data_IF_039318999800
#
_entry.id   IF_039318999800
#
_cell.length_a   1.000
_cell.length_b   1.000
_cell.length_c   1.000
_cell.angle_alpha   90.00
_cell.angle_beta   90.00
_cell.angle_gamma   90.00
#
_symmetry.space_group_name_H-M   'P 1'
#
loop_
_entity.id
_entity.type
_entity.pdbx_description
1 polymer ?
#
# COMPACT_ATOMS: atom_id res chain seq x y z
N UNK A 1 29.16 20.32 94.79
CA UNK A 1 29.97 20.79 93.19
C UNK A 1 29.76 20.35 92.07
N UNK A 2 29.55 21.50 91.20
CA UNK A 2 29.79 21.40 90.05
C UNK A 2 28.71 20.85 88.55
N UNK A 3 27.88 21.83 88.75
CA UNK A 3 26.89 22.16 87.89
C UNK A 3 28.15 21.96 86.04
N UNK A 4 27.81 21.53 85.22
CA UNK A 4 28.25 21.57 83.26
C UNK A 4 27.31 21.19 82.95
N UNK A 5 25.86 21.68 82.31
CA UNK A 5 25.81 21.93 80.79
C UNK A 5 24.83 20.60 79.96
N UNK A 6 23.87 21.16 80.16
CA UNK A 6 22.96 21.04 78.71
C UNK A 6 22.53 22.10 77.80
N UNK A 7 23.45 21.87 76.87
CA UNK A 7 22.86 22.86 75.65
C UNK A 7 23.39 21.44 74.34
N UNK A 8 21.81 21.84 73.75
CA UNK A 8 21.81 20.89 72.56
C UNK A 8 21.31 19.55 72.41
N UNK A 9 20.15 19.58 71.48
CA UNK A 9 19.86 19.33 70.27
C UNK A 9 19.10 20.40 69.61
N UNK A 10 18.73 21.49 69.31
CA UNK A 10 18.10 22.11 68.69
C UNK A 10 18.62 22.54 67.39
N UNK A 11 19.35 22.00 66.32
CA UNK A 11 19.50 21.55 64.99
C UNK A 11 19.59 20.57 64.34
N UNK A 12 18.81 20.09 64.55
CA UNK A 12 18.95 18.77 63.46
C UNK A 12 17.51 18.36 63.12
N UNK A 13 16.72 19.01 62.89
CA UNK A 13 15.28 18.92 62.47
C UNK A 13 14.47 19.82 61.01
N UNK A 14 15.62 20.35 60.77
CA UNK A 14 15.56 21.80 59.44
C UNK A 14 16.15 21.17 58.28
N UNK A 15 16.92 20.19 58.26
CA UNK A 15 17.44 20.17 56.49
C UNK A 15 16.67 18.70 56.32
N UNK A 16 15.80 18.00 56.31
CA UNK A 16 15.41 16.92 55.54
C UNK A 16 13.78 17.13 54.98
N UNK A 17 13.65 18.96 54.54
CA UNK A 17 12.88 18.70 53.45
C UNK A 17 13.38 18.01 52.05
N UNK A 18 13.40 16.95 52.04
CA UNK A 18 13.54 16.85 50.37
C UNK A 18 12.02 17.20 49.37
N UNK A 19 13.06 18.06 48.73
CA UNK A 19 12.03 18.39 47.49
C UNK A 19 10.98 17.19 47.00
N UNK A 20 9.61 17.14 47.20
CA UNK A 20 9.18 16.17 46.48
C UNK A 20 9.41 16.91 45.38
N UNK A 21 10.08 15.56 44.49
CA UNK A 21 9.90 15.46 43.03
C UNK A 21 7.97 15.12 42.65
N UNK A 22 7.96 16.00 42.59
CA UNK A 22 6.48 16.36 41.60
C UNK A 22 6.63 15.22 40.77
N UNK A 23 6.04 14.14 40.75
CA UNK A 23 5.78 13.13 39.59
C UNK A 23 5.06 13.97 38.70
N UNK A 24 5.73 14.36 38.07
CA UNK A 24 4.91 15.28 36.39
C UNK A 24 5.11 14.03 35.74
N UNK A 25 3.39 14.09 35.21
CA UNK A 25 3.45 13.05 33.78
C UNK A 25 4.78 13.27 33.02
N UNK A 26 5.10 12.20 32.56
CA UNK A 26 6.54 12.45 31.73
C UNK A 26 6.23 13.45 30.30
N UNK A 27 6.87 13.97 30.01
CA UNK A 27 6.83 15.02 28.91
C UNK A 27 5.57 14.26 27.83
N UNK A 28 5.30 14.96 27.41
CA UNK A 28 4.46 15.17 25.72
C UNK A 28 5.53 14.05 24.56
N UNK A 29 5.31 13.16 24.02
CA UNK A 29 6.31 12.84 22.88
C UNK A 29 6.82 14.16 21.62
N UNK A 30 7.56 13.66 21.17
CA UNK A 30 8.25 14.97 20.30
C UNK A 30 8.55 14.27 19.33
N UNK A 31 8.24 14.74 17.96
CA UNK A 31 8.27 13.93 16.94
C UNK A 31 10.07 13.59 16.74
N UNK A 32 10.61 12.64 16.27
CA UNK A 32 12.04 12.38 16.08
C UNK A 32 12.43 13.46 14.37
N UNK A 33 13.26 13.67 14.56
CA UNK A 33 13.69 15.04 13.48
C UNK A 33 14.37 13.86 12.29
N UNK A 34 15.01 13.00 12.67
CA UNK A 34 15.13 11.92 11.52
C UNK A 34 14.12 11.37 11.29
N UNK A 35 13.33 10.51 11.52
CA UNK A 35 11.99 10.22 11.30
C UNK A 35 10.98 10.75 10.10
N UNK A 36 10.87 12.24 10.99
CA UNK A 36 10.15 13.52 10.64
C UNK A 36 10.56 13.66 8.66
N UNK A 37 11.94 13.98 8.78
CA UNK A 37 12.62 13.70 7.36
C UNK A 37 12.56 12.41 6.86
N UNK A 38 12.61 11.68 7.36
CA UNK A 38 12.54 10.13 6.18
C UNK A 38 10.97 9.93 5.76
N UNK A 39 10.31 10.61 6.96
CA UNK A 39 8.92 10.30 6.44
C UNK A 39 8.29 11.02 4.95
N UNK A 40 8.98 12.30 5.41
CA UNK A 40 9.10 13.51 3.94
C UNK A 40 8.98 13.36 2.89
N UNK A 41 10.70 12.40 2.74
CA UNK A 41 11.69 11.24 1.51
C UNK A 41 10.37 10.92 1.04
N UNK A 42 10.21 10.03 1.78
CA UNK A 42 9.49 8.42 1.53
C UNK A 42 7.96 8.95 0.88
N UNK A 43 7.58 9.92 1.40
CA UNK A 43 6.29 10.92 0.81
C UNK A 43 6.37 11.45 -0.79
N UNK A 44 7.61 12.03 -0.90
CA UNK A 44 7.89 12.33 -1.77
C UNK A 44 7.80 11.27 -3.39
N UNK A 45 8.94 10.27 -2.80
CA UNK A 45 9.16 9.17 -3.20
C UNK A 45 8.18 8.54 -3.73
N UNK A 46 6.85 8.29 -3.08
CA UNK A 46 5.83 7.66 -3.72
C UNK A 46 4.84 8.36 -4.49
N UNK A 47 5.19 9.89 -4.33
CA UNK A 47 4.35 11.24 -4.89
C UNK A 47 4.85 10.78 -6.46
N UNK A 48 6.60 10.78 -6.61
CA UNK A 48 7.12 10.44 -7.91
C UNK A 48 6.55 9.09 -8.60
N UNK A 49 6.76 8.05 -7.76
CA UNK A 49 5.82 6.56 -7.97
C UNK A 49 4.60 6.72 -9.17
N UNK A 50 3.84 7.54 -8.48
CA UNK A 50 1.95 7.48 -8.71
C UNK A 50 2.23 8.39 -9.38
N UNK A 51 2.75 9.23 -9.92
CA UNK A 51 2.53 10.21 -10.96
C UNK A 51 2.81 10.07 -12.44
N UNK A 52 4.29 10.71 -12.21
CA UNK A 52 4.99 10.02 -13.24
C UNK A 52 5.56 9.20 -13.40
N UNK A 53 5.65 8.23 -12.74
CA UNK A 53 6.34 7.10 -12.36
C UNK A 53 5.20 5.72 -13.06
N UNK A 54 4.19 5.53 -12.62
CA UNK A 54 2.69 4.73 -13.19
C UNK A 54 2.23 5.44 -14.22
N UNK A 55 2.48 6.60 -14.50
CA UNK A 55 1.86 7.47 -16.20
C UNK A 55 2.65 7.01 -16.99
N UNK A 56 4.06 7.07 -16.44
CA UNK A 56 4.74 6.78 -17.99
C UNK A 56 5.28 5.18 -18.52
N UNK A 57 5.17 4.48 -17.03
CA UNK A 57 4.84 3.02 -17.40
C UNK A 57 4.02 2.57 -18.22
N UNK A 58 2.98 3.04 -17.48
CA UNK A 58 1.17 2.41 -18.20
C UNK A 58 1.26 3.44 -19.74
N UNK A 59 1.51 4.46 -20.06
CA UNK A 59 1.41 5.25 -20.84
C UNK A 59 2.73 4.94 -22.18
N UNK A 60 3.90 4.22 -21.52
CA UNK A 60 4.29 3.46 -22.53
C UNK A 60 3.90 1.99 -22.83
N UNK A 61 2.90 1.23 -22.13
CA UNK A 61 2.51 -0.18 -22.39
C UNK A 61 1.31 -0.04 -23.54
N UNK A 62 0.31 1.37 -22.87
CA UNK A 62 -0.97 1.29 -24.32
C UNK A 62 -0.25 1.62 -25.75
N UNK A 63 -1.40 1.86 -26.43
CA UNK A 63 -1.29 2.04 -27.98
C UNK A 63 -0.90 3.74 -28.27
N UNK A 64 -0.08 3.91 -29.10
CA UNK A 64 0.31 5.27 -28.91
C UNK A 64 -0.79 6.78 -29.10
N UNK A 65 -1.76 6.11 -29.58
CA UNK A 65 -3.21 6.88 -29.61
C UNK A 65 -3.87 7.06 -28.11
N UNK A 66 -3.86 6.54 -27.27
CA UNK A 66 -4.44 6.52 -25.96
C UNK A 66 -3.22 6.88 -24.90
N UNK A 67 -2.16 7.37 -25.09
CA UNK A 67 -0.88 7.70 -24.04
C UNK A 67 -1.50 8.76 -23.41
N UNK A 68 -1.98 9.74 -23.64
CA UNK A 68 -2.25 11.29 -23.01
C UNK A 68 -3.50 11.06 -22.42
N UNK A 69 -4.58 9.87 -22.76
CA UNK A 69 -5.51 9.56 -22.44
C UNK A 69 -5.44 8.44 -20.54
N UNK A 70 -3.98 7.78 -20.58
CA UNK A 70 -3.81 7.11 -19.72
C UNK A 70 -3.30 7.97 -18.18
N UNK A 71 -2.48 9.07 -19.01
CA UNK A 71 -1.60 9.75 -18.00
C UNK A 71 -2.46 10.80 -17.50
N UNK A 72 -3.47 11.19 -18.19
CA UNK A 72 -4.40 12.21 -17.55
C UNK A 72 -5.41 11.47 -16.62
N UNK A 73 -5.49 10.08 -17.15
CA UNK A 73 -6.29 9.34 -16.09
C UNK A 73 -5.25 9.49 -14.50
N UNK A 74 -4.39 8.83 -15.06
CA UNK A 74 -3.11 8.76 -13.65
C UNK A 74 -3.40 10.19 -13.03
N UNK A 75 -2.97 11.05 -13.52
CA UNK A 75 -2.88 12.85 -12.41
C UNK A 75 -3.81 12.70 -12.15
N UNK A 76 -5.26 12.88 -12.95
CA UNK A 76 -6.28 13.49 -12.11
C UNK A 76 -7.05 12.66 -11.64
N UNK A 77 -7.07 11.62 -11.47
CA UNK A 77 -7.18 10.46 -9.76
C UNK A 77 -6.07 10.64 -8.89
N UNK A 78 -4.92 11.00 -8.93
CA UNK A 78 -4.12 11.34 -8.07
C UNK A 78 -4.50 12.67 -7.24
N UNK A 79 -4.93 13.19 -8.04
CA UNK A 79 -5.21 14.75 -7.61
C UNK A 79 -6.66 14.61 -6.67
N UNK A 80 -7.81 14.29 -7.35
CA UNK A 80 -8.61 14.12 -7.10
C UNK A 80 -9.43 13.07 -5.62
N UNK A 81 -8.54 12.09 -5.67
CA UNK A 81 -8.29 11.48 -4.88
C UNK A 81 -7.84 12.54 -3.20
N UNK A 82 -6.51 12.88 -3.50
CA UNK A 82 -5.71 13.59 -2.57
C UNK A 82 -6.78 14.58 -1.92
N UNK A 83 -7.88 15.20 -2.47
CA UNK A 83 -8.73 16.03 -1.93
C UNK A 83 -9.08 14.98 -1.52
N UNK A 84 -10.08 14.14 -1.98
CA UNK A 84 -11.41 13.48 -0.91
C UNK A 84 -10.54 12.78 0.40
N UNK A 85 -9.34 12.75 0.07
CA UNK A 85 -8.88 12.16 1.53
C UNK A 85 -8.47 13.37 2.34
N UNK A 86 -8.41 14.19 2.38
CA UNK A 86 -8.60 15.44 3.31
C UNK A 86 -9.88 16.25 3.58
N UNK A 87 -11.24 15.58 2.61
CA UNK A 87 -12.14 16.15 2.99
C UNK A 87 -12.98 15.11 3.77
N UNK A 88 -12.56 13.54 3.40
CA UNK A 88 -13.39 12.48 4.62
C UNK A 88 -12.65 10.77 4.58
N UNK A 89 -11.52 10.92 3.88
CA UNK A 89 -10.80 9.86 3.25
C UNK A 89 -9.45 9.34 4.87
N UNK A 90 -9.14 10.50 5.26
CA UNK A 90 -8.62 10.15 6.39
C UNK A 90 -9.31 10.10 7.74
N UNK A 91 -10.19 10.58 7.82
CA UNK A 91 -11.13 10.61 9.05
C UNK A 91 -11.40 8.89 8.90
N UNK A 92 -12.26 8.54 7.78
CA UNK A 92 -12.84 7.13 7.58
C UNK A 92 -12.06 6.25 7.76
N UNK A 93 -10.42 6.25 7.37
CA UNK A 93 -9.43 5.76 7.62
C UNK A 93 -8.73 5.42 9.06
N UNK A 94 -8.66 6.48 9.17
CA UNK A 94 -7.64 6.61 10.54
C UNK A 94 -8.07 7.02 11.83
N UNK A 95 -9.12 6.96 12.15
CA UNK A 95 -10.34 7.19 13.71
C UNK A 95 -10.80 5.75 14.00
N UNK A 96 -10.87 6.44 15.63
CA UNK A 96 -11.97 5.68 16.19
C UNK A 96 -13.33 5.22 15.49
N UNK A 97 -14.05 4.25 14.90
CA UNK A 97 -15.24 3.81 14.71
C UNK A 97 -15.76 2.35 14.82
N UNK A 98 -16.07 1.26 13.94
CA UNK A 98 -15.88 0.04 13.98
C UNK A 98 -14.69 -0.60 13.74
N UNK A 99 -14.85 -2.17 13.39
CA UNK A 99 -13.82 -2.96 13.03
C UNK A 99 -14.16 -2.96 11.14
N UNK A 100 -14.72 -2.40 10.91
CA UNK A 100 -14.64 -1.93 9.11
C UNK A 100 -14.41 -0.58 8.48
N UNK A 101 -14.32 0.33 9.34
CA UNK A 101 -14.67 1.73 8.72
C UNK A 101 -14.38 2.53 10.12
N UNK A 102 -13.31 3.73 9.64
CA UNK A 102 -13.20 4.68 10.85
C UNK A 102 -14.61 5.85 10.75
N UNK A 103 -14.49 7.22 11.91
CA UNK A 103 -15.81 7.74 12.01
C UNK A 103 -15.12 9.14 11.65
N UNK A 104 -16.22 10.01 11.96
CA UNK A 104 -15.96 11.57 11.36
C UNK A 104 -15.40 12.70 11.83
N UNK A 105 -14.33 11.83 13.07
CA UNK A 105 -13.78 13.25 14.03
C UNK A 105 -12.90 13.80 13.52
N UNK A 106 -12.05 13.71 12.43
CA UNK A 106 -11.33 14.46 11.53
C UNK A 106 -11.67 14.91 10.34
N UNK A 107 -12.94 15.06 9.82
CA UNK A 107 -13.55 15.03 8.35
C UNK A 107 -12.80 16.88 8.63
N UNK A 108 -12.84 17.10 7.17
CA UNK A 108 -11.87 18.39 6.62
C UNK A 108 -10.83 18.32 7.24
N UNK A 109 -10.08 17.67 7.77
CA UNK A 109 -8.77 17.49 8.79
C UNK A 109 -9.16 18.66 10.04
N UNK A 110 -10.32 18.09 10.43
CA UNK A 110 -10.67 18.85 12.19
C UNK A 110 -10.38 18.75 13.04
N UNK A 111 -9.48 19.16 14.20
CA UNK A 111 -8.60 18.37 14.45
C UNK A 111 -7.20 18.25 14.38
N UNK A 112 -6.66 18.34 13.48
CA UNK A 112 -5.42 18.24 13.15
C UNK A 112 -4.65 19.25 13.03
N UNK A 113 -3.41 19.63 13.49
CA UNK A 113 -2.70 21.28 13.42
C UNK A 113 -1.59 20.61 13.57
N UNK A 114 -0.38 21.35 13.10
CA UNK A 114 1.17 21.01 13.19
C UNK A 114 1.86 20.50 14.17
N UNK A 115 0.86 20.84 15.25
CA UNK A 115 1.27 20.19 16.52
C UNK A 115 0.73 18.91 17.07
N UNK A 116 -0.43 18.36 16.14
CA UNK A 116 -0.92 16.63 16.83
C UNK A 116 0.42 16.30 16.38
N UNK A 117 0.16 14.65 17.08
CA UNK A 117 1.12 14.16 16.15
C UNK A 117 -0.06 11.99 16.27
N UNK A 118 1.16 11.53 15.85
CA UNK A 118 0.27 9.89 15.78
C UNK A 118 1.53 8.69 16.29
N UNK A 119 1.00 8.06 16.55
CA UNK A 119 1.72 6.69 17.17
C UNK A 119 2.60 6.13 16.21
N UNK A 120 3.98 5.79 15.76
CA UNK A 120 4.41 4.65 15.25
C UNK A 120 4.51 3.68 16.12
N UNK A 121 5.24 2.15 15.52
CA UNK A 121 5.58 1.07 16.23
C UNK A 121 5.97 1.24 17.31
N UNK A 122 6.73 1.82 17.49
CA UNK A 122 7.74 1.66 18.72
C UNK A 122 7.13 2.64 20.13
N UNK A 123 6.93 2.37 21.15
CA UNK A 123 5.95 2.95 22.74
C UNK A 123 7.09 4.42 22.74
N UNK A 124 6.51 5.70 22.93
CA UNK A 124 6.61 6.67 23.00
C UNK A 124 7.53 7.54 22.35
N UNK A 125 7.49 6.34 20.41
CA UNK A 125 7.71 7.41 19.66
C UNK A 125 6.62 7.55 18.83
N UNK A 126 6.60 9.33 18.00
CA UNK A 126 5.65 9.30 17.50
C UNK A 126 5.85 11.04 15.99
N UNK A 127 5.44 10.97 14.86
CA UNK A 127 4.85 11.42 14.24
C UNK A 127 4.22 12.60 14.08
N UNK A 128 4.78 13.88 12.97
CA UNK A 128 3.46 15.12 12.82
C UNK A 128 2.55 14.54 12.27
N UNK A 129 0.89 14.51 12.60
CA UNK A 129 0.05 13.69 11.50
C UNK A 129 0.00 14.47 10.53
N UNK A 130 0.00 15.45 10.37
CA UNK A 130 0.04 15.72 8.86
C UNK A 130 1.24 15.16 8.02
N UNK A 131 2.11 14.92 8.20
CA UNK A 131 3.12 14.35 7.48
C UNK A 131 2.40 12.64 7.71
N UNK A 132 1.88 11.74 8.39
CA UNK A 132 1.46 10.66 8.56
C UNK A 132 0.13 10.22 7.79
N UNK A 133 -0.86 11.83 7.50
CA UNK A 133 -1.88 11.80 6.69
C UNK A 133 -1.46 11.95 5.34
N UNK A 134 -0.18 12.98 4.72
CA UNK A 134 0.28 13.07 3.38
C UNK A 134 1.02 11.84 3.05
N UNK A 135 1.46 10.72 3.68
CA UNK A 135 1.80 9.63 2.97
C UNK A 135 1.37 8.54 3.18
N UNK A 136 0.07 8.34 4.03
CA UNK A 136 -1.15 7.57 3.52
C UNK A 136 -2.26 8.44 2.46
N UNK A 137 -1.98 9.50 2.14
CA UNK A 137 -3.07 9.66 1.13
C UNK A 137 -1.98 9.08 -0.35
N UNK A 138 -0.74 9.58 -0.36
CA UNK A 138 0.00 8.47 -1.69
C UNK A 138 -0.80 7.44 -1.68
N UNK A 139 -0.52 6.68 -0.83
CA UNK A 139 -1.50 5.15 -1.01
C UNK A 139 -2.60 5.25 -1.46
N UNK A 140 -3.22 5.85 -0.71
CA UNK A 140 -4.61 6.14 -1.16
C UNK A 140 -5.20 6.54 -2.55
N UNK A 141 -3.89 7.12 -3.21
CA UNK A 141 -3.77 7.89 -4.40
C UNK A 141 -3.55 6.84 -5.51
N UNK A 142 -2.85 6.34 -5.17
CA UNK A 142 -1.95 4.99 -6.21
C UNK A 142 -2.86 3.88 -6.32
N UNK A 143 -3.18 3.51 -5.40
CA UNK A 143 -3.91 2.14 -5.19
C UNK A 143 -4.96 2.14 -6.55
N UNK A 144 -6.10 2.83 -6.36
CA UNK A 144 -7.14 3.10 -7.64
C UNK A 144 -6.48 3.62 -8.82
N UNK A 145 -5.46 4.33 -9.04
CA UNK A 145 -4.82 4.67 -10.48
C UNK A 145 -4.29 3.59 -11.11
N UNK A 146 -3.43 2.96 -9.67
CA UNK A 146 -3.32 0.97 -10.64
C UNK A 146 -4.47 0.42 -11.77
N UNK A 147 -5.62 0.50 -10.93
CA UNK A 147 -6.93 -0.22 -11.29
C UNK A 147 -7.12 -0.14 -13.38
N UNK A 148 -7.03 1.20 -13.52
CA UNK A 148 -7.05 1.37 -14.64
C UNK A 148 -6.12 0.76 -15.83
N UNK A 149 -5.57 0.28 -15.26
CA UNK A 149 -4.75 -0.81 -16.45
C UNK A 149 -4.91 -1.93 -16.60
N UNK A 150 -6.48 -2.58 -16.07
CA UNK A 150 -7.13 -3.53 -16.47
C UNK A 150 -8.29 -3.27 -17.76
N UNK A 151 -8.72 -2.12 -17.84
CA UNK A 151 -9.77 -1.09 -18.99
C UNK A 151 -9.13 -0.54 -19.59
N UNK A 152 -7.93 0.05 -19.86
CA UNK A 152 -7.80 1.19 -20.05
C UNK A 152 -7.50 0.86 -21.89
N UNK A 153 -7.65 1.76 -22.39
CA UNK A 153 -7.99 2.24 -23.80
C UNK A 153 -9.01 2.28 -24.54
N UNK A 154 -10.34 1.84 -23.58
CA UNK A 154 -12.03 1.38 -23.86
C UNK A 154 -12.72 2.08 -22.98
N UNK A 155 -12.44 2.76 -22.07
CA UNK A 155 -13.44 3.14 -20.99
C UNK A 155 -13.61 4.70 -20.97
N UNK A 156 -14.79 5.09 -20.66
CA UNK A 156 -15.18 6.41 -20.65
C UNK A 156 -14.85 6.97 -19.23
N UNK A 157 -13.76 8.16 -20.05
CA UNK A 157 -12.89 9.35 -18.60
C UNK A 157 -14.03 9.29 -17.20
N UNK A 158 -15.06 10.15 -18.02
CA UNK A 158 -16.02 10.45 -16.52
C UNK A 158 -16.57 9.34 -16.04
N UNK A 159 -16.62 7.56 -16.51
CA UNK A 159 -16.86 6.82 -15.85
C UNK A 159 -15.55 5.81 -14.74
N UNK A 160 -14.38 6.06 -15.29
CA UNK A 160 -13.38 6.68 -14.89
C UNK A 160 -13.47 6.71 -13.42
N UNK A 161 -13.67 8.33 -13.39
CA UNK A 161 -13.53 9.38 -12.44
C UNK A 161 -15.01 9.12 -11.37
N UNK A 162 -15.72 8.61 -12.00
CA UNK A 162 -17.03 8.14 -11.02
C UNK A 162 -16.53 6.69 -10.30
N UNK A 163 -15.97 5.61 -11.00
CA UNK A 163 -16.00 4.52 -9.93
C UNK A 163 -15.04 4.64 -9.43
N UNK A 164 -13.84 5.56 -9.56
CA UNK A 164 -12.51 6.08 -8.62
C UNK A 164 -13.20 6.80 -7.34
N UNK A 165 -14.18 7.43 -7.07
CA UNK A 165 -14.94 7.89 -5.94
C UNK A 165 -15.45 6.96 -5.30
N UNK A 166 -16.30 6.11 -6.10
CA UNK A 166 -16.82 4.94 -5.63
C UNK A 166 -16.09 3.69 -5.05
N UNK A 167 -15.17 3.02 -5.72
CA UNK A 167 -14.40 2.27 -5.36
C UNK A 167 -13.50 2.85 -3.86
N UNK A 168 -13.03 3.76 -4.18
CA UNK A 168 -12.38 4.73 -3.09
C UNK A 168 -12.56 4.59 -1.69
N UNK A 169 -13.84 4.69 -2.08
CA UNK A 169 -15.01 5.24 -0.61
C UNK A 169 -15.86 4.09 -0.37
N UNK A 170 -15.55 3.21 -0.64
CA UNK A 170 -16.52 1.71 -0.23
C UNK A 170 -15.39 0.62 -0.52
N UNK A 171 -13.92 0.95 -1.11
CA UNK A 171 -13.52 -0.30 -0.93
C UNK A 171 -12.05 0.24 -0.31
N UNK A 172 -11.11 0.66 -0.80
CA UNK A 172 -9.79 1.27 -0.38
C UNK A 172 -10.02 1.82 1.28
N UNK A 173 -10.72 2.69 1.85
CA UNK A 173 -10.57 3.36 2.51
C UNK A 173 -11.29 2.04 3.59
N UNK A 174 -12.51 1.38 3.68
CA UNK A 174 -12.49 0.10 4.73
C UNK A 174 -11.83 -0.83 4.46
N UNK A 175 -10.89 -0.88 3.71
CA UNK A 175 -9.49 -1.91 3.76
C UNK A 175 -8.70 -1.83 4.13
N UNK A 176 -8.38 -0.08 3.97
CA UNK A 176 -7.21 0.34 4.76
C UNK A 176 -7.27 0.26 6.44
N UNK A 177 -8.82 0.94 6.89
CA UNK A 177 -9.23 0.87 8.26
C UNK A 177 -8.89 -0.52 8.81
N UNK A 178 -9.56 -1.39 8.06
CA UNK A 178 -9.27 -3.18 8.25
C UNK A 178 -8.19 -3.62 8.49
N UNK A 179 -7.06 -3.01 8.41
CA UNK A 179 -5.80 -3.98 8.31
C UNK A 179 -4.99 -2.80 8.95
N UNK A 180 -4.78 -1.85 8.69
CA UNK A 180 -3.92 -0.77 9.23
C UNK A 180 -4.57 0.37 10.92
N UNK A 181 -5.78 -0.10 10.91
CA UNK A 181 -6.12 1.52 12.08
C UNK A 181 -5.97 0.45 13.40
N UNK A 182 -5.04 1.12 14.25
CA UNK A 182 -5.20 0.35 15.64
C UNK A 182 -4.54 1.78 16.73
N UNK A 183 -4.86 1.73 17.99
CA UNK A 183 -4.94 2.80 18.72
C UNK A 183 -3.33 2.47 18.88
N UNK A 184 -2.37 2.64 18.37
CA UNK A 184 -0.76 2.41 18.97
C UNK A 184 -0.27 1.70 19.52
N UNK A 185 1.49 1.39 19.97
CA UNK A 185 1.97 0.81 20.87
C UNK A 185 1.85 1.14 22.54
N UNK A 186 1.30 2.44 22.25
CA UNK A 186 0.87 3.11 23.93
C UNK A 186 -0.22 2.89 24.26
N UNK A 187 -1.44 2.11 24.08
CA UNK A 187 -2.22 1.66 24.06
C UNK A 187 -2.15 0.71 24.92
N UNK A 188 -1.37 -0.50 24.70
CA UNK A 188 -1.24 -1.44 25.22
C UNK A 188 -0.28 -1.93 26.59
N UNK A 189 -0.96 -1.17 27.18
CA UNK A 189 -0.09 -1.17 29.08
C UNK A 189 -0.06 -2.53 29.44
N UNK A 190 -1.64 -2.74 29.37
CA UNK A 190 -2.01 -4.30 29.90
C UNK A 190 -2.83 -5.22 29.25
N UNK A 191 -3.18 -6.30 29.26
CA UNK A 191 -4.19 -6.92 29.01
C UNK A 191 -5.70 -6.58 28.92
N UNK A 192 -6.24 -5.78 29.63
CA UNK A 192 -6.97 -5.00 30.11
C UNK A 192 -7.09 -3.75 28.77
N UNK A 193 -6.16 -3.48 29.14
CA UNK A 193 -5.83 -2.12 27.99
C UNK A 193 -6.23 -2.13 26.51
N UNK A 194 -5.11 -3.33 25.61
CA UNK A 194 -5.03 -4.11 24.85
C UNK A 194 -6.70 -4.70 24.19
N UNK A 195 -7.13 -5.35 25.35
CA UNK A 195 -8.89 -6.08 25.05
C UNK A 195 -9.70 -4.43 24.68
N UNK A 196 -9.19 -3.35 25.13
CA UNK A 196 -10.29 -2.13 25.17
C UNK A 196 -9.90 -1.88 23.53
N UNK A 197 -8.64 -1.45 23.09
CA UNK A 197 -7.90 -0.90 22.06
C UNK A 197 -8.19 -2.08 21.22
N UNK A 198 -8.39 -2.71 21.14
CA UNK A 198 -9.00 -4.10 20.10
C UNK A 198 -9.94 -4.04 19.74
N UNK A 199 -11.39 -3.09 20.59
CA UNK A 199 -12.56 -3.11 20.07
C UNK A 199 -12.70 -1.96 19.57
N UNK A 200 -11.82 -0.78 19.09
CA UNK A 200 -11.85 -0.30 17.82
C UNK A 200 -10.81 -0.49 16.52
N UNK A 201 -10.20 -1.52 17.12
CA UNK A 201 -9.17 -1.86 15.35
C UNK A 201 -9.26 -2.25 14.69
N UNK A 202 -9.37 -2.22 13.24
CA UNK A 202 -9.51 -2.80 12.45
C UNK A 202 -9.86 -4.28 11.89
N UNK A 203 -10.60 -4.85 11.76
CA UNK A 203 -11.06 -6.28 11.72
C UNK A 203 -9.89 -7.33 11.56
N UNK A 204 -8.90 -7.23 10.42
CA UNK A 204 -7.88 -7.77 9.80
C UNK A 204 -6.61 -7.73 10.36
N UNK A 205 -6.46 -6.39 11.39
CA UNK A 205 -5.81 -6.18 12.22
C UNK A 205 -5.81 -7.08 13.68
N UNK A 206 -7.18 -6.96 13.82
CA UNK A 206 -6.98 -7.99 14.96
C UNK A 206 -7.34 -9.62 14.70
N UNK A 207 -7.78 -9.73 13.28
CA UNK A 207 -7.31 -11.22 12.86
C UNK A 207 -5.53 -11.74 13.23
N UNK A 208 -4.74 -10.62 12.77
CA UNK A 208 -3.60 -10.76 13.18
C UNK A 208 -2.64 -10.88 11.81
N UNK A 209 -3.71 -10.34 10.88
CA UNK A 209 -3.02 -10.21 9.88
C UNK A 209 -1.92 -9.25 9.19
N UNK A 210 -0.58 -9.90 8.58
CA UNK A 210 0.65 -9.00 8.22
C UNK A 210 -0.09 -8.38 7.20
N UNK A 211 0.70 -7.26 7.01
CA UNK A 211 0.56 -6.14 5.43
C UNK A 211 1.70 -5.15 5.27
N UNK A 212 2.79 -5.26 5.66
CA UNK A 212 3.59 -4.20 5.88
C UNK A 212 3.48 -3.01 5.40
N UNK A 213 3.57 -3.03 4.25
CA UNK A 213 3.12 -1.90 2.62
C UNK A 213 2.38 -1.79 2.09
N UNK A 214 0.88 -2.64 2.05
CA UNK A 214 0.25 -2.73 1.27
C UNK A 214 -0.22 -3.45 0.04
N UNK A 215 0.34 -5.31 0.80
CA UNK A 215 -0.01 -6.43 -0.27
C UNK A 215 -1.47 -6.75 -0.30
N UNK A 216 -2.13 -6.42 0.60
CA UNK A 216 -3.79 -6.35 0.87
C UNK A 216 -4.21 -5.42 0.53
N UNK A 217 -4.18 -4.53 1.07
CA UNK A 217 -4.91 -3.14 1.01
C UNK A 217 -4.53 -2.64 -0.68
N UNK A 218 -3.35 -2.64 -1.10
CA UNK A 218 -2.89 -1.97 -2.29
C UNK A 218 -3.49 -2.68 -3.41
N UNK A 219 -2.73 -4.44 -3.39
CA UNK A 219 -2.17 -5.30 -4.62
C UNK A 219 -3.42 -5.75 -4.55
N UNK A 220 -3.83 -6.45 -3.74
CA UNK A 220 -4.43 -7.21 -4.39
C UNK A 220 -5.95 -6.86 -4.45
N UNK A 221 -6.41 -6.08 -3.51
CA UNK A 221 -7.70 -5.17 -3.40
C UNK A 221 -8.16 -4.51 -5.13
N UNK A 222 -6.64 -3.62 -6.12
CA UNK A 222 -6.35 -2.58 -6.87
C UNK A 222 -6.72 -4.09 -7.86
N UNK A 223 -5.89 -5.12 -8.20
CA UNK A 223 -5.82 -6.58 -9.22
C UNK A 223 -7.06 -6.70 -8.91
N UNK A 224 -7.75 -7.01 -8.11
CA UNK A 224 -9.08 -7.77 -7.92
C UNK A 224 -9.97 -6.80 -8.81
N UNK A 225 -9.70 -5.61 -8.49
CA UNK A 225 -10.67 -4.36 -9.35
C UNK A 225 -10.63 -4.21 -10.73
N UNK A 226 -9.19 -4.34 -11.30
CA UNK A 226 -8.91 -4.17 -12.68
C UNK A 226 -9.81 -5.49 -13.12
N UNK A 227 -9.00 -6.76 -12.59
CA UNK A 227 -9.84 -8.21 -13.13
C UNK A 227 -11.29 -7.64 -13.23
N UNK A 228 -12.42 -7.46 -12.26
CA UNK A 228 -13.86 -7.12 -12.40
C UNK A 228 -14.19 -5.82 -13.76
N UNK A 229 -13.18 -5.27 -13.45
CA UNK A 229 -13.27 -3.89 -14.66
C UNK A 229 -13.32 -4.64 -15.99
N UNK A 230 -11.99 -5.08 -16.56
CA UNK A 230 -11.66 -5.91 -17.38
C UNK A 230 -12.52 -6.59 -17.92
N UNK A 231 -13.73 -7.26 -16.82
CA UNK A 231 -14.83 -7.88 -17.20
C UNK A 231 -15.74 -7.24 -17.95
N UNK A 232 -16.21 -6.26 -16.83
CA UNK A 232 -17.80 -5.25 -16.67
C UNK A 232 -17.54 -4.50 -18.08
N UNK A 233 -16.24 -4.06 -18.93
CA UNK A 233 -15.64 -3.54 -19.86
C UNK A 233 -16.00 -3.78 -20.97
N UNK A 234 -15.41 -5.23 -20.98
CA UNK A 234 -15.24 -6.13 -22.06
C UNK A 234 -13.95 -6.08 -22.96
N UNK A 235 -14.11 -6.76 -23.95
CA UNK A 235 -12.41 -6.79 -24.38
C UNK A 235 -12.14 -5.20 -25.42
N UNK A 236 -10.96 -5.05 -25.40
CA UNK A 236 -10.58 -4.03 -26.61
C UNK A 236 -10.78 -4.60 -28.46
N UNK A 237 -11.31 -3.94 -28.90
CA UNK A 237 -11.49 -4.01 -30.63
C UNK A 237 -10.02 -4.33 -31.28
N UNK A 238 -10.34 -5.78 -31.66
CA UNK A 238 -9.48 -6.28 -32.22
C UNK A 238 -8.78 -7.40 -31.15
N UNK A 239 -8.85 -7.62 -29.70
CA UNK A 239 -8.75 -8.13 -28.83
C UNK A 239 -8.20 -9.62 -29.58
N UNK A 240 -7.01 -10.44 -29.38
CA UNK A 240 -6.70 -11.18 -30.00
C UNK A 240 -6.97 -11.71 -31.47
N UNK A 241 -6.73 -10.04 -32.23
CA UNK A 241 -7.15 -10.49 -34.05
C UNK A 241 -5.85 -9.91 -34.56
N UNK A 242 -5.62 -8.36 -33.75
CA UNK A 242 -4.85 -7.02 -34.23
C UNK A 242 -3.62 -6.83 -32.91
N UNK A 243 -2.29 -6.39 -33.55
CA UNK A 243 -1.35 -6.22 -32.80
C UNK A 243 -1.86 -5.37 -31.14
N UNK A 244 -1.75 -5.37 -30.26
CA UNK A 244 -1.67 -4.68 -28.99
C UNK A 244 -0.33 -4.49 -28.09
N UNK A 245 0.96 -4.37 -29.13
CA UNK A 245 1.96 -4.06 -29.02
C UNK A 245 2.48 -2.69 -28.27
N UNK A 246 2.87 -2.80 -26.73
CA UNK A 246 2.95 -1.13 -26.30
C UNK A 246 3.82 -0.47 -27.70
N UNK A 247 3.55 0.77 -27.62
CA UNK A 247 3.91 1.71 -28.65
C UNK A 247 5.52 2.26 -27.92
N UNK A 248 5.92 2.03 -26.69
CA UNK A 248 7.18 2.99 -26.39
C UNK A 248 8.08 2.12 -24.95
N UNK A 249 8.37 0.45 -25.50
CA UNK A 249 9.33 0.35 -24.20
C UNK A 249 10.57 1.11 -23.51
N UNK A 250 10.86 2.02 -24.03
CA UNK A 250 12.08 2.96 -23.54
C UNK A 250 11.20 3.70 -22.36
N UNK A 251 9.76 4.40 -23.04
CA UNK A 251 9.23 4.92 -21.87
C UNK A 251 8.10 4.16 -20.49
N UNK A 252 8.12 2.82 -20.97
CA UNK A 252 7.85 2.31 -19.82
C UNK A 252 8.87 1.40 -18.99
N UNK A 253 10.41 1.39 -19.32
CA UNK A 253 11.45 1.03 -18.87
C UNK A 253 11.58 2.29 -18.36
N UNK A 254 11.65 3.55 -18.13
CA UNK A 254 11.69 4.74 -17.43
C UNK A 254 10.62 5.27 -16.73
N UNK A 255 9.67 4.88 -16.77
CA UNK A 255 8.64 4.68 -15.53
C UNK A 255 8.30 3.41 -14.70
N UNK A 256 8.92 2.37 -15.05
CA UNK A 256 9.06 1.42 -14.29
C UNK A 256 10.23 1.84 -13.72
N UNK A 257 11.62 2.07 -13.65
CA UNK A 257 12.39 2.52 -13.01
C UNK A 257 12.07 3.98 -11.72
N UNK A 258 11.07 4.69 -12.24
CA UNK A 258 10.82 5.60 -11.14
C UNK A 258 9.80 4.98 -10.28
N UNK A 259 9.25 4.06 -10.91
CA UNK A 259 8.74 3.24 -9.43
C UNK A 259 9.07 2.29 -8.68
N UNK A 260 10.27 1.79 -9.06
CA UNK A 260 11.32 0.97 -8.54
C UNK A 260 11.81 1.75 -7.36
N UNK A 261 12.15 3.10 -8.01
CA UNK A 261 13.06 4.30 -6.54
C UNK A 261 11.74 4.63 -6.12
N UNK A 262 10.67 4.73 -6.04
CA UNK A 262 8.97 5.28 -5.61
C UNK A 262 9.45 4.40 -5.12
N UNK A 263 9.52 2.76 -5.04
CA UNK A 263 9.14 1.73 -4.01
C UNK A 263 9.84 2.23 -2.91
N UNK A 264 11.30 2.15 -2.82
CA UNK A 264 12.10 2.60 -1.58
C UNK A 264 10.92 3.60 -0.52
N UNK A 265 10.31 4.60 -1.00
CA UNK A 265 9.52 5.16 -0.18
C UNK A 265 8.39 4.52 0.27
N UNK A 266 7.27 4.00 -0.32
CA UNK A 266 6.55 3.14 -0.49
C UNK A 266 6.55 2.10 0.68
N UNK A 267 7.83 1.03 0.45
CA UNK A 267 8.05 0.44 1.49
C UNK A 267 8.64 0.19 2.46
N UNK A 268 10.12 1.18 2.63
CA UNK A 268 10.78 1.57 3.81
C UNK A 268 10.11 2.45 4.06
N UNK A 269 9.43 3.79 4.00
CA UNK A 269 8.31 4.55 4.36
C UNK A 269 7.34 3.99 5.45
N UNK A 270 6.91 2.77 5.04
CA UNK A 270 5.51 2.16 6.18
C UNK A 270 6.79 1.78 7.30
N UNK A 271 7.56 1.42 7.40
CA UNK A 271 8.53 1.85 8.80
C UNK A 271 8.06 2.59 9.77
N UNK A 272 7.66 3.58 8.90
CA UNK A 272 7.08 5.06 10.19
C UNK A 272 8.66 5.62 10.78
N UNK A 273 9.40 4.82 10.56
CA UNK A 273 10.89 5.41 12.04
C UNK A 273 12.35 4.96 10.54
N UNK A 274 13.42 5.55 10.81
CA UNK A 274 14.27 5.64 10.16
C UNK A 274 15.43 4.83 10.97
N UNK A 275 15.07 3.71 11.12
CA UNK A 275 15.35 2.46 12.22
C UNK A 275 15.88 1.49 11.22
N UNK A 276 16.17 0.26 12.04
CA UNK A 276 16.61 -0.88 11.51
C UNK A 276 15.30 -1.60 10.86
N UNK A 277 14.34 -1.65 11.14
CA UNK A 277 13.27 -2.10 10.37
C UNK A 277 12.85 -1.57 8.71
N UNK A 278 13.31 -0.12 9.03
CA UNK A 278 13.41 0.62 7.51
C UNK A 278 14.67 -0.13 7.10
N UNK A 279 16.05 -0.36 7.55
CA UNK A 279 17.24 -0.69 6.88
C UNK A 279 16.90 -1.95 6.43
N UNK A 280 16.02 -3.07 6.98
CA UNK A 280 15.72 -4.38 6.35
C UNK A 280 15.09 -4.02 5.48
N UNK A 281 13.85 -3.81 5.65
CA UNK A 281 12.46 -3.36 4.31
C UNK A 281 13.40 -2.98 2.96
N UNK A 282 14.10 -1.96 2.76
CA UNK A 282 15.59 -0.89 1.84
C UNK A 282 16.01 -2.41 1.40
N UNK A 283 16.77 -3.33 2.30
CA UNK A 283 17.54 -4.45 1.51
C UNK A 283 16.53 -5.39 1.05
N UNK A 284 15.16 -6.07 1.75
CA UNK A 284 14.35 -6.78 1.22
C UNK A 284 13.81 -6.74 -0.21
N UNK A 285 13.43 -4.90 -0.27
CA UNK A 285 12.64 -4.47 -1.39
C UNK A 285 13.73 -4.32 -2.42
N UNK A 286 15.26 -4.61 -2.41
CA UNK A 286 15.71 -4.63 -3.56
C UNK A 286 16.41 -5.67 -3.74
N UNK A 287 16.52 -6.61 -3.35
CA UNK A 287 17.06 -8.26 -3.29
C UNK A 287 15.64 -8.82 -3.93
N UNK A 288 14.31 -8.75 -3.62
CA UNK A 288 13.46 -9.23 -3.89
C UNK A 288 12.99 -9.07 -5.79
N UNK A 289 13.12 -7.72 -5.42
CA UNK A 289 13.25 -7.01 -6.69
C UNK A 289 14.14 -7.77 -8.11
N UNK A 290 15.61 -7.88 -7.72
CA UNK A 290 16.46 -8.49 -8.45
C UNK A 290 16.07 -9.88 -8.85
N UNK A 291 15.64 -10.60 -7.58
CA UNK A 291 15.35 -12.07 -7.62
C UNK A 291 13.85 -12.14 -9.10
N UNK A 292 13.31 -11.42 -8.59
CA UNK A 292 11.90 -11.65 -9.49
C UNK A 292 12.46 -11.45 -10.98
N UNK A 293 13.23 -10.26 -11.36
CA UNK A 293 13.38 -10.13 -12.45
C UNK A 293 14.19 -10.97 -13.06
N UNK A 294 15.37 -11.53 -12.84
CA UNK A 294 15.88 -12.90 -12.87
C UNK A 294 15.47 -13.78 -13.14
N UNK A 295 14.20 -14.16 -11.82
CA UNK A 295 13.28 -15.37 -12.50
C UNK A 295 12.27 -15.28 -13.37
N UNK A 296 11.82 -14.25 -14.09
CA UNK A 296 11.29 -13.66 -14.97
C UNK A 296 11.49 -14.33 -15.97
N UNK A 297 13.14 -13.33 -15.95
CA UNK A 297 13.76 -13.28 -17.71
C UNK A 297 13.77 -15.09 -17.88
N UNK A 298 14.08 -15.67 -16.74
CA UNK A 298 14.72 -17.27 -17.25
C UNK A 298 13.65 -17.68 -17.85
N UNK A 299 12.45 -17.32 -17.16
CA UNK A 299 11.52 -18.67 -17.37
C UNK A 299 10.39 -18.25 -18.45
N UNK A 300 10.76 -16.73 -19.05
CA UNK A 300 10.27 -16.53 -20.51
C UNK A 300 11.49 -17.31 -21.63
N UNK A 301 12.48 -17.03 -21.68
CA UNK A 301 13.27 -17.48 -22.17
C UNK A 301 13.53 -18.95 -22.24
N UNK A 302 13.05 -19.57 -21.19
CA UNK A 302 12.88 -21.25 -21.36
C UNK A 302 11.22 -21.16 -21.98
N UNK A 303 10.09 -20.75 -21.89
CA UNK A 303 8.76 -20.64 -22.89
C UNK A 303 8.74 -20.53 -23.86
N UNK A 304 9.44 -19.00 -24.51
CA UNK A 304 9.50 -18.15 -26.12
C UNK A 304 10.40 -18.37 -26.32
N UNK A 305 11.40 -18.72 -26.21
CA UNK A 305 12.77 -18.97 -26.79
C UNK A 305 13.86 -17.49 -26.44
N UNK A 306 13.15 -16.91 -26.12
CA UNK A 306 13.99 -14.82 -25.80
C UNK A 306 13.36 -13.98 -24.78
N UNK A 307 13.89 -13.91 -23.93
CA UNK A 307 13.59 -12.73 -22.80
C UNK A 307 13.49 -11.53 -23.90
N UNK A 308 12.57 -10.98 -22.98
CA UNK A 308 12.31 -9.61 -23.26
C UNK A 308 12.48 -8.13 -22.57
N UNK A 309 12.62 -7.24 -23.17
CA UNK A 309 12.11 -6.07 -22.32
C UNK A 309 11.24 -5.70 -21.11
N UNK A 310 10.37 -6.04 -21.83
CA UNK A 310 8.80 -5.72 -20.84
C UNK A 310 8.73 -6.83 -19.82
N UNK A 311 9.05 -8.05 -20.68
CA UNK A 311 9.53 -9.48 -19.37
C UNK A 311 10.29 -9.23 -18.35
N UNK A 312 11.50 -8.35 -18.44
CA UNK A 312 12.17 -7.94 -17.21
C UNK A 312 11.76 -6.84 -16.38
N UNK A 313 11.05 -5.53 -17.05
CA UNK A 313 10.28 -4.96 -15.91
C UNK A 313 9.34 -5.41 -15.15
N UNK A 314 8.32 -6.21 -16.41
CA UNK A 314 7.50 -7.14 -15.21
C UNK A 314 7.62 -7.60 -14.17
N UNK A 315 8.81 -8.52 -14.67
CA UNK A 315 9.48 -9.19 -13.33
C UNK A 315 9.93 -8.36 -12.64
N UNK A 316 10.40 -6.62 -12.17
CA UNK A 316 10.88 -6.11 -11.56
C UNK A 316 9.69 -5.84 -10.58
N UNK A 317 8.42 -5.24 -11.19
CA UNK A 317 6.70 -5.14 -10.35
C UNK A 317 6.89 -5.97 -10.01
N UNK A 318 6.80 -7.02 -10.54
CA UNK A 318 6.07 -8.54 -9.74
C UNK A 318 6.69 -8.91 -8.56
N UNK A 319 8.35 -8.31 -8.34
CA UNK A 319 9.07 -8.88 -6.82
C UNK A 319 8.59 -7.40 -6.76
N UNK A 320 8.57 -6.22 -6.42
CA UNK A 320 8.19 -4.95 -6.30
C UNK A 320 6.88 -5.38 -4.90
N UNK A 321 5.94 -5.99 -5.59
CA UNK A 321 4.23 -6.51 -5.31
C UNK A 321 4.47 -7.48 -4.48
N UNK A 322 5.44 -8.50 -4.53
CA UNK A 322 5.19 -9.64 -3.94
C UNK A 322 6.03 -9.47 -2.36
N UNK A 323 7.10 -8.35 -2.53
CA UNK A 323 7.71 -8.26 -1.22
C UNK A 323 6.70 -7.08 -0.41
N UNK A 324 5.96 -6.49 -1.10
CA UNK A 324 5.40 -5.17 -0.44
C UNK A 324 4.91 -5.77 1.33
N UNK A 325 4.01 -7.15 1.29
CA UNK A 325 3.39 -6.83 2.55
C UNK A 325 4.57 -7.57 3.83
N UNK A 326 5.62 -8.00 2.93
CA UNK A 326 6.73 -8.89 4.25
C UNK A 326 7.92 -7.96 4.01
N UNK A 327 7.97 -6.95 3.14
CA UNK A 327 9.28 -6.16 3.25
C UNK A 327 10.57 -5.89 4.32
N UNK A 328 9.71 -5.82 6.02
CA UNK A 328 10.12 -5.17 6.92
C UNK A 328 9.77 -6.24 7.94
N UNK A 329 9.36 -7.69 7.83
CA UNK A 329 8.78 -8.57 8.23
C UNK A 329 9.85 -10.22 7.89
N UNK A 330 10.23 -10.64 6.64
CA UNK A 330 10.95 -10.97 6.93
C UNK A 330 12.54 -11.09 6.81
N UNK A 331 13.11 -12.36 6.62
CA UNK A 331 14.77 -12.31 6.37
C UNK A 331 14.82 -12.00 5.28
N UNK A 332 16.23 -11.88 4.75
CA UNK A 332 17.01 -11.16 3.63
C UNK A 332 17.18 -12.75 2.30
N UNK A 333 16.89 -13.95 3.22
CA UNK A 333 16.69 -15.24 2.48
C UNK A 333 15.45 -15.31 2.12
N UNK A 334 14.49 -15.24 3.09
CA UNK A 334 13.02 -15.29 2.35
C UNK A 334 12.67 -14.34 1.43
N UNK A 335 13.27 -12.86 1.25
CA UNK A 335 13.34 -12.02 0.35
C UNK A 335 13.29 -12.32 -0.95
N UNK A 336 14.21 -13.21 -1.06
CA UNK A 336 14.88 -13.35 -2.60
C UNK A 336 14.01 -14.25 -2.92
N UNK A 337 14.00 -15.63 -1.92
CA UNK A 337 12.53 -16.34 -2.70
C UNK A 337 11.55 -15.88 -3.01
N UNK A 338 10.93 -15.56 -1.86
CA UNK A 338 9.75 -14.55 -2.72
C UNK A 338 9.61 -13.79 -3.97
N UNK A 339 10.66 -13.17 -3.88
CA UNK A 339 10.71 -12.94 -5.06
C UNK A 339 10.80 -13.41 -6.51
N UNK A 340 11.99 -14.31 -6.33
CA UNK A 340 12.02 -15.27 -7.23
C UNK A 340 10.72 -16.15 -7.56
N UNK A 341 9.76 -16.78 -6.58
CA UNK A 341 8.63 -16.89 -6.80
C UNK A 341 7.68 -16.24 -7.35
N UNK A 342 7.88 -14.87 -7.28
CA UNK A 342 7.11 -13.88 -7.55
C UNK A 342 7.54 -13.71 -9.34
N UNK A 343 8.29 -13.99 -9.50
CA UNK A 343 8.71 -13.56 -11.10
C UNK A 343 8.15 -14.68 -11.91
N UNK A 344 8.12 -15.57 -11.44
CA UNK A 344 7.82 -17.45 -11.86
C UNK A 344 6.15 -17.38 -11.78
N UNK A 345 5.49 -17.19 -10.78
CA UNK A 345 3.37 -17.32 -10.38
C UNK A 345 3.38 -16.13 -11.24
N UNK A 346 3.90 -14.71 -11.16
CA UNK A 346 3.29 -13.45 -11.66
C UNK A 346 3.27 -13.85 -13.48
N UNK A 347 4.50 -14.30 -13.90
CA UNK A 347 4.41 -14.30 -15.34
C UNK A 347 3.40 -15.89 -15.40
N UNK A 348 2.97 -16.75 -14.56
CA UNK A 348 2.28 -18.13 -15.36
C UNK A 348 0.37 -16.49 -15.18
N UNK A 349 0.65 -15.68 -14.25
CA UNK A 349 -0.61 -14.98 -13.74
C UNK A 349 -0.94 -13.94 -15.22
N UNK A 350 0.12 -13.64 -15.67
CA UNK A 350 -0.04 -12.50 -17.04
C UNK A 350 -0.10 -13.59 -18.45
N UNK A 351 0.90 -14.81 -18.86
CA UNK A 351 0.39 -15.45 -19.80
C UNK A 351 -0.05 -16.30 -19.65
N UNK A 352 -0.53 -17.14 -18.50
CA UNK A 352 -1.25 -18.63 -18.52
C UNK A 352 -2.53 -18.43 -17.97
N UNK A 353 -2.75 -17.34 -16.75
CA UNK A 353 -3.71 -17.28 -15.95
C UNK A 353 -4.96 -16.11 -16.80
N UNK A 354 -4.70 -15.51 -17.29
CA UNK A 354 -4.95 -14.14 -17.97
C UNK A 354 -5.74 -15.12 -19.40
N UNK A 355 -5.22 -15.83 -19.43
CA UNK A 355 -5.65 -16.94 -21.21
C UNK A 355 -6.64 -17.67 -20.66
N UNK A 356 -6.34 -18.43 -19.62
CA UNK A 356 -7.46 -19.07 -18.81
C UNK A 356 -8.92 -18.90 -18.68
N UNK A 357 -8.73 -17.43 -17.99
CA UNK A 357 -9.37 -16.47 -17.65
C UNK A 357 -10.28 -15.43 -19.21
N UNK A 358 -9.70 -15.74 -19.75
CA UNK A 358 -10.48 -15.22 -21.41
C UNK A 358 -10.60 -13.70 -21.03
N UNK A 359 -10.11 -12.77 -20.47
CA UNK A 359 -10.21 -11.60 -20.29
C UNK A 359 -9.18 -10.79 -20.82
N UNK A 360 -9.22 -9.30 -21.06
CA UNK A 360 -8.71 -8.62 -21.62
C UNK A 360 -7.88 -7.45 -20.41
N UNK A 361 -7.31 -7.79 -19.53
CA UNK A 361 -6.71 -7.24 -18.68
C UNK A 361 -5.86 -6.46 -19.18
N UNK A 362 -5.72 -5.21 -19.98
CA UNK A 362 -4.79 -4.16 -20.75
C UNK A 362 -3.58 -4.21 -20.80
N UNK A 363 -2.80 -4.08 -19.50
CA UNK A 363 -1.73 -3.64 -18.63
C UNK A 363 -1.56 -5.29 -17.85
N UNK A 364 -1.97 -6.04 -17.60
CA UNK A 364 -1.49 -7.29 -16.43
C UNK A 364 -1.71 -7.05 -15.25
N UNK A 365 -2.55 -5.86 -14.72
CA UNK A 365 -2.83 -5.62 -13.12
C UNK A 365 -3.40 -6.76 -12.55
N UNK A 366 -4.45 -7.29 -12.85
CA UNK A 366 -4.64 -8.70 -11.41
C UNK A 366 -3.05 -10.12 -12.09
N UNK A 367 -2.96 -10.42 -13.10
CA UNK A 367 -1.46 -11.23 -13.27
C UNK A 367 -0.74 -10.73 -12.14
N UNK A 368 -0.57 -9.34 -12.22
CA UNK A 368 0.94 -9.12 -11.63
C UNK A 368 0.56 -8.27 -10.23
N UNK A 369 -0.51 -7.64 -10.03
CA UNK A 369 -0.75 -7.01 -8.77
C UNK A 369 -2.00 -7.51 -7.57
N UNK A 370 -2.66 -8.92 -8.39
CA UNK A 370 -3.68 -9.31 -7.62
C UNK A 370 -3.10 -10.81 -7.30
N UNK A 371 -2.17 -11.58 -8.34
CA UNK A 371 -1.60 -12.49 -8.13
C UNK A 371 -0.53 -12.61 -6.82
N UNK A 372 0.11 -11.58 -7.68
CA UNK A 372 1.74 -11.07 -6.88
C UNK A 372 1.08 -11.09 -5.56
N UNK A 373 0.12 -9.67 -5.04
CA UNK A 373 -0.07 -9.95 -3.64
C UNK A 373 -0.95 -11.10 -2.87
N UNK A 374 -1.49 -11.68 -3.27
CA UNK A 374 -1.87 -12.99 -2.99
C UNK A 374 -0.60 -13.96 -2.14
N UNK A 375 0.24 -14.33 -3.60
CA UNK A 375 1.12 -15.12 -3.10
C UNK A 375 2.35 -14.32 -2.19
N UNK A 376 2.72 -13.17 -2.16
CA UNK A 376 2.95 -11.85 -1.11
C UNK A 376 2.36 -12.21 0.24
N UNK A 377 1.12 -11.90 0.19
CA UNK A 377 0.39 -12.31 1.55
C UNK A 377 0.46 -13.35 2.20
N UNK A 378 0.17 -14.59 2.03
CA UNK A 378 0.38 -15.91 1.80
C UNK A 378 1.92 -16.36 2.84
N UNK A 379 3.04 -15.96 1.49
CA UNK A 379 4.37 -15.92 2.18
C UNK A 379 4.90 -15.06 3.29
N UNK A 380 4.27 -13.99 3.38
CA UNK A 380 4.54 -13.13 4.64
C UNK A 380 4.36 -14.19 5.88
N UNK A 381 3.48 -15.03 5.91
CA UNK A 381 2.61 -16.21 7.04
C UNK A 381 3.94 -17.19 7.17
N UNK A 382 4.68 -17.20 6.05
CA UNK A 382 6.00 -18.45 6.15
C UNK A 382 6.90 -17.76 6.33
N UNK A 383 7.37 -16.66 5.88
CA UNK A 383 8.97 -15.90 5.93
C UNK A 383 9.31 -14.76 7.42
N UNK A 384 8.15 -14.37 7.68
CA UNK A 384 7.84 -13.92 8.92
C UNK A 384 8.45 -14.34 10.22
N UNK A 385 8.52 -15.81 10.16
CA UNK A 385 9.44 -16.85 11.39
C UNK A 385 10.22 -16.38 11.45
N UNK A 386 10.75 -16.24 12.89
CA UNK A 386 12.28 -15.92 13.32
C UNK A 386 13.14 -17.26 12.72
N UNK A 387 12.54 -18.90 12.98
CA UNK A 387 12.87 -19.54 12.74
C UNK A 387 13.84 -19.58 10.98
N UNK A 388 12.70 -18.87 10.43
CA UNK A 388 13.34 -18.86 8.75
C UNK A 388 14.17 -17.72 8.48
N UNK A 389 14.53 -16.76 9.95
CA UNK A 389 15.30 -14.65 9.71
C UNK A 389 14.29 -14.34 9.61
N UNK A 390 13.11 -14.06 9.91
CA UNK A 390 12.06 -13.48 9.96
C UNK A 390 12.11 -12.36 11.63
N UNK A 391 11.27 -11.65 11.13
CA UNK A 391 11.43 -10.52 12.83
C UNK A 391 10.37 -11.08 13.57
N UNK A 392 9.72 -12.11 13.24
CA UNK A 392 8.74 -12.37 13.88
C UNK A 392 6.87 -11.81 14.29
N UNK A 393 6.28 -11.63 15.19
CA UNK A 393 5.08 -10.87 15.88
C UNK A 393 5.61 -10.18 17.16
N UNK A 394 5.44 -8.89 17.69
CA UNK A 394 5.60 -8.01 18.21
C UNK A 394 4.31 -8.37 19.78
N UNK A 395 4.50 -8.51 20.69
CA UNK A 395 3.88 -8.52 21.91
C UNK A 395 4.06 -7.12 22.19
N UNK A 396 3.10 -6.44 22.35
CA UNK A 396 3.22 -5.05 22.41
C UNK A 396 2.75 -4.88 23.70
N UNK A 397 2.10 -6.11 25.06
CA UNK A 397 2.02 -5.69 26.64
C UNK A 397 3.07 -6.05 27.07
N UNK A 398 3.66 -7.62 26.40
CA UNK A 398 5.00 -7.47 27.14
C UNK A 398 6.18 -7.28 26.68
N UNK A 399 5.74 -6.15 25.92
CA UNK A 399 6.79 -5.58 24.99
C UNK A 399 8.08 -6.12 24.43
N UNK A 400 7.89 -7.39 23.68
CA UNK A 400 8.98 -8.66 23.49
C UNK A 400 8.41 -9.17 22.74
N UNK A 401 9.50 -10.15 21.55
CA UNK A 401 9.17 -11.13 20.43
C UNK A 401 7.71 -11.80 20.89
N UNK A 402 6.95 -12.43 20.37
CA UNK A 402 5.60 -12.83 20.68
C UNK A 402 6.21 -14.77 20.14
N UNK A 403 5.33 -15.86 20.49
CA UNK A 403 5.90 -16.83 20.29
C UNK A 403 5.06 -17.09 18.59
N UNK A 404 5.61 -17.49 17.83
CA UNK A 404 5.11 -17.53 16.20
C UNK A 404 4.91 -19.13 16.05
N UNK A 405 3.65 -18.88 15.78
CA UNK A 405 2.93 -19.97 15.15
C UNK A 405 2.62 -19.90 13.29
N UNK A 406 3.18 -20.44 13.20
CA UNK A 406 3.13 -20.36 11.09
C UNK A 406 2.14 -20.65 11.12
N UNK A 407 1.12 -21.54 11.39
CA UNK A 407 -0.06 -22.20 11.21
C UNK A 407 -1.11 -21.06 11.43
N UNK A 408 -1.37 -20.73 12.69
CA UNK A 408 -2.13 -19.82 12.78
C UNK A 408 -1.79 -18.27 11.67
N UNK A 409 -0.33 -17.60 11.62
CA UNK A 409 -0.50 -16.67 10.92
C UNK A 409 -0.77 -17.08 9.64
N UNK A 410 -0.77 -18.11 8.63
CA UNK A 410 -1.14 -18.32 7.28
C UNK A 410 -2.88 -18.43 8.04
N UNK A 411 -3.39 -19.34 8.26
CA UNK A 411 -5.22 -18.52 8.90
C UNK A 411 -5.32 -17.13 8.79
N UNK A 412 -4.51 -16.25 9.61
CA UNK A 412 -4.52 -14.34 9.47
C UNK A 412 -4.21 -14.56 8.43
N UNK A 413 -3.49 -14.93 7.58
CA UNK A 413 -3.03 -14.10 6.32
C UNK A 413 -4.14 -14.86 5.04
N UNK A 414 -4.53 -15.86 4.99
CA UNK A 414 -5.55 -16.08 4.38
C UNK A 414 -7.07 -15.64 4.88
N UNK A 415 -7.56 -14.56 5.93
CA UNK A 415 -8.49 -13.89 6.29
C UNK A 415 -8.09 -12.88 5.34
N UNK A 416 -6.59 -12.43 5.24
CA UNK A 416 -6.34 -10.97 4.60
C UNK A 416 -7.23 -10.88 3.45
N UNK A 417 -6.70 -12.27 2.65
CA UNK A 417 -6.77 -12.23 0.90
C UNK A 417 -7.76 -12.44 0.83
N UNK A 418 -8.76 -13.54 1.78
CA UNK A 418 -10.40 -14.02 1.75
C UNK A 418 -11.15 -12.26 1.27
N UNK A 419 -11.09 -11.41 2.87
CA UNK A 419 -11.70 -10.40 2.64
C UNK A 419 -10.73 -9.40 1.29
N UNK A 420 -9.50 -9.37 1.42
CA UNK A 420 -9.60 -8.49 -0.23
C UNK A 420 -10.16 -8.90 -1.07
N UNK A 421 -10.15 -10.04 -1.65
CA UNK A 421 -11.13 -10.68 -2.65
C UNK A 421 -12.10 -10.39 -3.05
N UNK A 422 -12.84 -10.82 -1.95
CA UNK A 422 -14.31 -10.73 -1.81
C UNK A 422 -14.53 -9.43 -1.84
N UNK A 423 -14.24 -8.46 -1.25
CA UNK A 423 -14.85 -6.88 -0.69
C UNK A 423 -14.49 -6.25 -1.68
N UNK A 424 -12.96 -6.31 -2.13
CA UNK A 424 -13.19 -5.42 -3.47
C UNK A 424 -13.32 -6.38 -4.46
N UNK A 425 -13.98 -7.23 -5.14
CA UNK A 425 -14.88 -8.26 -6.25
C UNK A 425 -16.50 -7.43 -6.23
N UNK A 426 -17.15 -7.72 -5.19
CA UNK A 426 -18.15 -7.26 -4.76
C UNK A 426 -18.33 -5.60 -4.78
N UNK A 427 -17.85 -4.92 -4.60
CA UNK A 427 -18.04 -3.44 -4.16
C UNK A 427 -17.59 -2.94 -5.55
N UNK A 428 -16.45 -3.15 -6.59
CA UNK A 428 -16.09 -3.10 -7.62
C UNK A 428 -17.23 -3.67 -9.06
N UNK A 429 -17.73 -4.91 -8.50
CA UNK A 429 -18.76 -5.25 -9.64
C UNK A 429 -20.43 -3.96 -9.19
N UNK A 430 -20.83 -4.04 -8.47
CA UNK A 430 -21.91 -2.68 -7.71
C UNK A 430 -21.20 -1.73 -8.79
N UNK A 431 -20.13 -1.15 -8.09
CA UNK A 431 -20.12 -0.03 -8.60
C UNK A 431 -20.10 0.38 -10.07
N UNK A 432 -19.07 -0.84 -11.23
CA UNK A 432 -19.28 -0.65 -12.42
C UNK A 432 -20.72 -1.12 -12.70
N UNK A 433 -21.77 -1.65 -12.51
CA UNK A 433 -23.09 -1.97 -12.68
C UNK A 433 -23.68 -0.74 -12.47
N UNK A 434 -23.52 0.31 -11.18
CA UNK A 434 -23.86 1.39 -11.33
C UNK A 434 -23.87 2.38 -12.50
N UNK A 435 -22.66 2.47 -12.38
CA UNK A 435 -22.07 3.15 -13.62
C UNK A 435 -22.60 2.92 -15.13
N UNK A 436 -22.82 1.16 -15.30
CA UNK A 436 -23.01 1.06 -16.58
C UNK A 436 -24.29 1.23 -16.90
N UNK A 437 -25.27 1.28 -15.64
CA UNK A 437 -26.50 1.82 -15.98
C UNK A 437 -27.35 2.64 -16.49
N UNK A 438 -26.38 3.74 -15.78
CA UNK A 438 -26.41 5.33 -16.06
C UNK A 438 -25.57 6.08 -16.95
N UNK A 439 -24.56 5.75 -17.26
CA UNK A 439 -23.47 6.83 -17.85
C UNK A 439 -22.84 5.67 -18.91
N UNK A 440 -23.02 4.49 -19.26
CA UNK A 440 -22.36 3.46 -19.64
C UNK A 440 -20.98 3.48 -19.18
N UNK A 441 -20.15 2.37 -19.33
CA UNK A 441 -18.68 2.39 -19.25
C UNK A 441 -17.98 2.84 -20.14
N UNK A 442 -18.20 2.51 -21.46
CA UNK A 442 -17.50 1.90 -22.54
C UNK A 442 -17.66 3.13 -23.68
N UNK A 443 -16.65 4.18 -24.26
CA UNK A 443 -16.86 5.06 -25.41
C UNK A 443 -17.19 4.07 -26.39
N UNK A 444 -17.91 4.64 -27.32
CA UNK A 444 -18.12 4.02 -29.10
C UNK A 444 -17.04 3.16 -29.45
N UNK A 445 -17.65 2.39 -30.27
CA UNK A 445 -16.50 1.88 -31.61
C UNK A 445 -15.54 2.72 -32.29
N UNK A 446 -16.11 4.25 -32.17
CA UNK A 446 -15.44 4.76 -33.62
C UNK A 446 -14.63 5.75 -32.26
N UNK A 447 -14.81 6.12 -30.65
CA UNK A 447 -13.50 6.84 -30.15
C UNK A 447 -12.69 5.80 -30.35
N UNK A 448 -12.78 4.19 -29.91
CA UNK A 448 -11.65 3.53 -29.43
C UNK A 448 -11.02 3.29 -30.71
N UNK A 449 -11.83 3.11 -31.92
CA UNK A 449 -10.70 2.95 -33.16
C UNK A 449 -9.97 4.57 -33.25
N UNK A 450 -10.41 5.50 -33.11
CA UNK A 450 -9.95 6.87 -33.19
C UNK A 450 -8.56 7.06 -32.16
N UNK A 451 -8.98 6.78 -30.89
CA UNK A 451 -7.89 6.65 -29.87
C UNK A 451 -8.31 7.89 -28.68
N UNK A 452 -8.26 7.37 -27.61
CA UNK A 452 -8.82 8.09 -26.34
C UNK A 452 -8.46 9.78 -26.19
N UNK A 453 -6.51 10.10 -26.49
CA UNK A 453 -6.27 11.02 -27.07
C UNK A 453 -6.83 12.37 -27.31
N UNK A 454 -7.58 11.77 -29.02
CA UNK A 454 -8.06 12.47 -29.39
C UNK A 454 -9.60 12.59 -29.51
N UNK A 455 -10.47 11.52 -29.14
CA UNK A 455 -11.70 11.48 -29.26
C UNK A 455 -12.06 12.09 -27.71
N UNK A 456 -11.44 11.92 -25.97
CA UNK A 456 -11.97 11.91 -25.03
C UNK A 456 -11.36 13.36 -24.56
N UNK A 457 -10.18 13.92 -25.19
CA UNK A 457 -9.28 14.78 -24.39
C UNK A 457 -8.83 15.70 -25.92
N UNK A 458 -8.89 15.47 -26.96
CA UNK A 458 -8.96 17.02 -28.11
C UNK A 458 -7.22 16.67 -28.01
N UNK A 459 -6.60 15.84 -27.52
CA UNK A 459 -5.31 16.03 -28.10
C UNK A 459 -4.29 14.87 -28.40
N UNK A 460 -2.88 15.26 -28.91
CA UNK A 460 -1.72 13.94 -29.39
C UNK A 460 -0.77 14.30 -28.82
N UNK A 461 -0.32 13.43 -27.93
CA UNK A 461 1.17 12.87 -27.77
C UNK A 461 1.98 12.78 -28.77
N UNK A 462 1.78 12.70 -29.94
CA UNK A 462 3.22 13.00 -31.14
C UNK A 462 2.16 13.72 -32.62
N UNK A 463 3.19 14.74 -32.94
CA UNK A 463 2.79 15.41 -34.17
C UNK A 463 4.31 14.62 -35.03
N UNK A 464 3.80 13.11 -35.96
CA UNK A 464 4.48 12.83 -36.80
C UNK A 464 3.50 13.27 -38.24
#
# INVERSE_FOLDING_TARGET
MKRLLAFAPFIAAALFSTPGWADGAPPAPVPNKGDTAWLITATLLVVMMATPGLGLFYGGMVRAKNMLSVLMQTLVIFCLLGVLWAVYGYSLAFTDGNAFIGGFDKLFMKGVTPETVVATFSKGVVLPEYLFASFELTFAAITPALIIGGFAERMKFSAVLIFMVLWFTFSYIPMAHMVWYWAGPDAFTSAEAAAKAGEFAGFLFNKGALDFAGGTVVHINAGVAALVGAYAVGPRIGYRRESMAPHSLTMTLVGASLLFVGWFGFNVGSALEAGATASLAFFNTLVATCAATVAWTVVEALFKGKPSMLGAVSGAIAGLVVITPACGLVGPMGAIIMGFLGGIVCYWGVNGLKRMLGVDDSLDVFGVHGVGGILGALLTGVFASPELGGAGVWDYVANAPAAYDMGAQLVAQSWGVGTAVVWSGVVSWIAFKLIDVTIGLRVSEEDEREGLDLSAHGESAYHV
#
